data_IF_363419040034
#
_entry.id   IF_363419040034
#
_cell.length_a   1.000
_cell.length_b   1.000
_cell.length_c   1.000
_cell.angle_alpha   90.00
_cell.angle_beta   90.00
_cell.angle_gamma   90.00
#
_symmetry.space_group_name_H-M   'P 1'
#
loop_
_entity.id
_entity.type
_entity.pdbx_description
1 polymer ?
#
# COMPACT_ATOMS: atom_id res chain seq x y z
N UNK A 1 -11.09 -10.71 -10.85
CA UNK A 1 -11.18 -9.48 -9.99
C UNK A 1 -10.56 -10.00 -8.32
N UNK A 2 -10.93 -8.49 -7.71
CA UNK A 2 -10.73 -8.42 -6.28
C UNK A 2 -11.08 -9.14 -5.64
N UNK A 3 -12.12 -8.88 -5.95
CA UNK A 3 -13.75 -9.96 -5.21
C UNK A 3 -13.36 -11.70 -5.40
N UNK A 4 -13.13 -11.58 -6.36
CA UNK A 4 -12.43 -13.41 -6.30
C UNK A 4 -11.52 -13.64 -6.00
N UNK A 5 -10.77 -12.39 -5.69
CA UNK A 5 -9.49 -12.71 -4.62
C UNK A 5 -9.87 -13.06 -3.25
N UNK A 6 -10.91 -12.59 -2.81
CA UNK A 6 -10.63 -12.15 -1.31
C UNK A 6 -11.51 -13.26 -1.24
N UNK A 7 -12.86 -13.49 -1.60
CA UNK A 7 -13.90 -15.02 -1.65
C UNK A 7 -12.66 -16.29 -2.08
N UNK A 8 -11.62 -16.61 -2.72
CA UNK A 8 -11.16 -17.71 -3.22
C UNK A 8 -10.12 -18.23 -1.79
N UNK A 9 -9.61 -17.02 -1.31
CA UNK A 9 -8.50 -16.65 -0.40
C UNK A 9 -9.04 -16.71 1.31
N UNK A 10 -10.40 -16.44 1.36
CA UNK A 10 -11.29 -16.57 2.66
C UNK A 10 -10.62 -15.12 3.41
N UNK A 11 -10.48 -14.45 2.84
CA UNK A 11 -9.85 -13.25 3.72
C UNK A 11 -11.45 -12.52 4.36
N UNK A 12 -10.99 -12.01 5.57
CA UNK A 12 -12.11 -11.57 6.41
C UNK A 12 -11.76 -10.36 7.77
N UNK A 13 -9.66 -10.45 7.37
CA UNK A 13 -9.20 -9.21 8.16
C UNK A 13 -7.92 -9.25 7.55
N UNK A 14 -6.95 -8.23 7.52
CA UNK A 14 -5.60 -7.95 7.56
C UNK A 14 -4.79 -8.89 7.71
N UNK A 15 -3.34 -8.98 7.08
CA UNK A 15 -2.94 -10.34 7.15
C UNK A 15 -1.98 -10.19 8.57
N UNK A 16 -1.94 -11.67 9.39
CA UNK A 16 -1.74 -11.45 10.89
C UNK A 16 -2.67 -10.72 12.14
N UNK A 17 -3.87 -10.81 11.39
CA UNK A 17 -5.25 -10.27 12.36
C UNK A 17 -5.80 -12.22 12.58
N UNK A 18 -5.86 -12.22 14.22
CA UNK A 18 -6.68 -13.32 14.68
C UNK A 18 -7.76 -13.00 15.73
N UNK A 19 -8.73 -13.69 15.76
CA UNK A 19 -9.93 -13.29 16.87
C UNK A 19 -9.63 -14.52 17.59
N UNK A 20 -9.45 -13.82 19.11
CA UNK A 20 -9.22 -14.60 20.48
C UNK A 20 -10.20 -13.85 21.72
N UNK A 21 -10.81 -14.97 21.80
CA UNK A 21 -11.43 -14.38 23.13
C UNK A 21 -12.80 -13.40 22.75
N UNK A 22 -12.81 -13.15 21.20
CA UNK A 22 -14.14 -12.28 20.81
C UNK A 22 -13.50 -10.86 20.75
N UNK A 23 -11.94 -10.63 21.04
CA UNK A 23 -11.34 -9.91 20.93
C UNK A 23 -10.30 -9.93 19.37
N UNK A 24 -9.96 -8.74 18.68
CA UNK A 24 -8.71 -9.16 17.63
C UNK A 24 -7.64 -8.63 17.66
N UNK A 25 -6.82 -9.47 17.64
CA UNK A 25 -5.24 -9.64 18.25
C UNK A 25 -4.43 -9.25 16.63
N UNK A 26 -3.03 -8.87 16.82
CA UNK A 26 -2.22 -8.95 15.57
C UNK A 26 -0.88 -9.33 16.00
N UNK A 27 -0.37 -10.29 15.42
CA UNK A 27 1.28 -10.74 15.22
C UNK A 27 1.65 -9.77 14.82
N UNK A 28 2.59 -9.25 15.12
CA UNK A 28 3.65 -8.04 15.25
C UNK A 28 5.25 -8.75 15.45
N UNK A 29 6.07 -7.84 14.80
CA UNK A 29 7.71 -8.24 15.27
C UNK A 29 8.43 -8.25 16.56
N UNK A 30 7.52 -7.97 17.56
CA UNK A 30 7.14 -8.02 19.12
C UNK A 30 6.86 -9.30 19.47
N UNK A 31 5.78 -9.72 18.72
CA UNK A 31 5.45 -11.08 19.28
C UNK A 31 3.70 -10.34 19.26
N UNK A 32 2.73 -11.26 19.75
CA UNK A 32 1.00 -11.11 19.84
C UNK A 32 0.58 -10.28 20.69
N UNK A 33 -0.32 -8.99 19.73
CA UNK A 33 -0.68 -7.97 20.80
C UNK A 33 -2.23 -7.72 20.18
N UNK A 34 -2.99 -7.35 21.10
CA UNK A 34 -4.14 -7.11 20.58
C UNK A 34 -4.28 -5.77 19.30
N UNK A 35 -5.35 -5.53 19.07
CA UNK A 35 -5.14 -4.72 17.67
C UNK A 35 -5.41 -2.93 18.15
N UNK A 36 -4.52 -2.25 18.36
CA UNK A 36 -4.26 -0.78 18.50
C UNK A 36 -5.12 -0.08 17.45
N UNK A 37 -6.18 0.65 17.89
CA UNK A 37 -7.53 0.87 16.71
C UNK A 37 -6.74 2.40 16.28
N UNK A 38 -6.08 3.14 16.95
CA UNK A 38 -5.28 4.06 17.06
C UNK A 38 -4.01 3.93 15.56
N UNK A 39 -3.63 3.49 15.98
CA UNK A 39 -2.61 2.55 14.43
C UNK A 39 -3.21 2.49 13.18
N UNK A 40 -2.15 2.94 12.52
CA UNK A 40 -2.63 2.89 10.86
C UNK A 40 -2.52 1.36 10.62
N UNK A 41 -3.56 1.04 9.65
CA UNK A 41 -4.10 -0.17 9.13
C UNK A 41 -2.96 -1.12 8.88
N UNK A 42 -1.74 -2.30 8.62
CA UNK A 42 -0.62 -2.18 7.86
C UNK A 42 -1.02 -4.17 7.23
N UNK A 43 -0.79 -4.52 6.37
CA UNK A 43 -0.75 -6.22 5.68
C UNK A 43 -2.13 -6.31 5.07
N UNK A 44 -2.49 -5.05 4.34
CA UNK A 44 -3.74 -5.28 3.18
C UNK A 44 -3.16 -5.01 2.28
N UNK A 45 -3.77 -5.91 1.03
CA UNK A 45 -3.48 -5.75 -0.29
C UNK A 45 -4.33 -4.51 -1.20
N UNK A 46 -3.75 -4.47 -2.24
CA UNK A 46 -4.52 -2.87 -2.83
C UNK A 46 -5.93 -2.63 -3.16
N UNK A 47 -6.41 -4.39 -3.43
CA UNK A 47 -7.82 -5.19 -3.19
C UNK A 47 -8.59 -5.13 -1.82
N UNK A 48 -8.31 -4.93 -0.87
CA UNK A 48 -8.53 -4.82 0.14
C UNK A 48 -8.82 -2.74 0.48
N UNK A 49 -7.50 -2.02 0.11
CA UNK A 49 -7.83 -0.83 -0.14
C UNK A 49 -8.61 -0.46 -0.36
N UNK A 50 -8.73 -0.79 -1.74
CA UNK A 50 -9.77 0.05 -2.38
C UNK A 50 -10.85 -0.46 -2.01
N UNK A 51 -11.58 -1.73 -2.37
CA UNK A 51 -12.69 -2.25 -1.30
C UNK A 51 -13.11 -1.55 0.16
N UNK A 52 -12.11 -0.82 0.89
CA UNK A 52 -12.70 -0.01 1.70
C UNK A 52 -12.82 1.13 1.30
N UNK A 53 -11.91 1.87 0.89
CA UNK A 53 -12.01 3.12 0.09
C UNK A 53 -13.55 3.75 -0.84
N UNK A 54 -13.73 2.47 -1.05
CA UNK A 54 -15.38 2.57 -1.92
C UNK A 54 -16.29 2.57 -0.66
N UNK A 55 -16.45 1.59 -0.09
CA UNK A 55 -16.60 1.16 1.57
C UNK A 55 -17.07 2.35 2.00
N UNK A 56 -16.29 3.53 2.28
CA UNK A 56 -16.12 4.98 3.10
C UNK A 56 -16.52 6.19 2.27
N UNK A 57 -17.05 5.47 0.96
CA UNK A 57 -17.59 6.59 0.44
C UNK A 57 -16.64 7.28 -0.58
N UNK A 58 -14.89 6.64 -0.19
CA UNK A 58 -14.10 7.96 -1.18
C UNK A 58 -13.77 7.21 -2.17
N UNK A 59 -12.03 7.20 -2.35
CA UNK A 59 -11.10 6.67 -2.83
C UNK A 59 -9.81 6.37 -2.90
N UNK A 60 -9.06 5.78 -3.26
CA UNK A 60 -7.68 6.05 -3.27
C UNK A 60 -6.84 6.84 -3.89
N UNK A 61 -5.86 7.61 -3.20
CA UNK A 61 -4.81 9.08 -4.00
C UNK A 61 -4.47 8.38 -5.30
N UNK A 62 -4.71 9.01 -6.32
CA UNK A 62 -3.32 8.53 -7.64
C UNK A 62 -1.73 9.20 -6.81
N UNK A 63 -0.72 8.31 -7.55
CA UNK A 63 0.63 8.68 -7.25
C UNK A 63 0.95 10.06 -7.56
N UNK A 64 0.46 10.41 -8.49
CA UNK A 64 0.72 12.33 -8.29
C UNK A 64 -0.25 13.02 -7.57
N UNK A 65 -1.06 12.48 -6.92
CA UNK A 65 -1.87 13.86 -5.87
C UNK A 65 -1.22 13.60 -4.11
N UNK A 66 -0.88 11.69 -4.73
CA UNK A 66 0.40 11.61 -3.38
C UNK A 66 1.24 12.34 -3.64
N UNK A 67 1.88 12.74 -3.86
CA UNK A 67 3.25 13.26 -4.32
C UNK A 67 3.20 14.53 -3.98
N UNK A 68 1.93 15.33 -5.03
CA UNK A 68 1.75 16.73 -4.76
C UNK A 68 1.79 16.99 -3.12
N UNK A 69 0.83 15.99 -2.22
CA UNK A 69 0.17 16.75 -1.14
C UNK A 69 1.47 16.20 0.05
N UNK A 70 2.85 15.31 -0.43
CA UNK A 70 3.33 14.45 -0.02
C UNK A 70 4.14 15.45 1.60
N UNK A 71 4.13 17.00 1.25
CA UNK A 71 4.63 17.83 2.31
C UNK A 71 4.27 18.59 3.09
N UNK A 72 3.00 18.58 2.88
CA UNK A 72 1.57 18.54 3.86
C UNK A 72 0.89 17.42 4.66
N UNK A 73 1.00 16.08 4.09
CA UNK A 73 0.95 15.09 4.61
C UNK A 73 1.56 14.95 6.34
N UNK A 74 0.16 14.09 7.16
CA UNK A 74 0.98 14.09 8.49
C UNK A 74 1.08 12.45 8.69
N UNK A 75 1.35 11.85 9.10
CA UNK A 75 1.91 10.43 10.20
C UNK A 75 2.01 9.65 8.21
N UNK A 76 2.63 9.91 7.60
CA UNK A 76 3.56 9.41 6.73
C UNK A 76 4.55 8.88 7.40
N UNK A 77 5.06 7.15 6.70
CA UNK A 77 5.88 6.73 7.13
C UNK A 77 5.92 5.55 8.07
N UNK A 78 4.57 5.24 8.51
CA UNK A 78 4.25 4.52 9.61
C UNK A 78 3.76 3.31 8.79
N UNK A 79 3.43 2.88 7.32
CA UNK A 79 3.11 2.06 6.45
C UNK A 79 3.01 2.93 5.01
N UNK A 80 3.79 1.80 3.91
CA UNK A 80 3.56 2.27 2.45
C UNK A 80 1.81 2.55 1.81
N UNK A 81 1.69 3.79 1.47
CA UNK A 81 0.34 3.52 1.29
C UNK A 81 -0.04 3.68 0.01
N UNK A 82 -0.85 2.52 -0.56
CA UNK A 82 -1.45 2.03 -1.96
C UNK A 82 -2.19 3.24 -2.37
N UNK A 83 -1.92 3.72 -3.63
CA UNK A 83 -2.20 4.38 -4.87
C UNK A 83 -3.17 3.75 -5.78
N UNK A 84 -4.05 4.45 -6.42
CA UNK A 84 -4.90 3.97 -7.83
C UNK A 84 -4.03 3.94 -8.38
N UNK A 85 -2.22 4.23 -8.87
CA UNK A 85 -1.80 4.18 -10.02
C UNK A 85 -1.52 2.81 -10.13
N UNK A 86 -1.38 2.29 -11.29
CA UNK A 86 -0.31 1.17 -11.71
C UNK A 86 0.81 1.55 -11.99
N UNK A 87 2.00 0.40 -11.86
CA UNK A 87 3.23 0.59 -11.96
C UNK A 87 3.50 0.90 -13.37
N UNK A 88 3.67 2.25 -14.14
CA UNK A 88 3.90 1.79 -15.29
C UNK A 88 4.76 3.09 -15.51
N UNK A 89 5.96 2.96 -16.42
CA UNK A 89 6.74 3.91 -17.11
C UNK A 89 6.21 5.48 -17.31
N UNK A 90 6.85 6.36 -16.73
CA UNK A 90 6.35 8.31 -16.82
C UNK A 90 6.40 8.19 -18.52
N UNK A 91 6.21 9.44 -18.87
CA UNK A 91 6.41 9.65 -19.89
C UNK A 91 7.38 9.87 -19.87
N UNK A 92 8.12 9.35 -21.43
CA UNK A 92 10.16 10.18 -21.86
C UNK A 92 10.65 8.65 -21.15
N UNK A 93 9.84 8.13 -20.47
CA UNK A 93 11.34 7.02 -19.49
C UNK A 93 11.79 6.02 -20.57
N UNK A 94 13.07 5.97 -20.70
CA UNK A 94 13.54 5.14 -21.39
C UNK A 94 14.43 4.21 -20.77
N UNK A 95 14.39 3.06 -20.72
CA UNK A 95 15.07 1.80 -19.76
C UNK A 95 16.71 2.13 -20.17
N UNK A 96 18.07 2.15 -19.20
CA UNK A 96 18.62 2.37 -19.37
C UNK A 96 20.02 0.85 -19.92
N UNK A 97 20.98 1.20 -20.74
CA UNK A 97 21.30 -0.06 -21.07
C UNK A 97 21.89 -1.02 -20.00
N UNK A 98 21.58 -2.27 -20.14
CA UNK A 98 22.31 -3.12 -19.49
C UNK A 98 21.53 -3.53 -18.25
N UNK A 99 21.61 -4.48 -17.13
CA UNK A 99 21.06 -5.11 -16.24
C UNK A 99 20.32 -4.02 -15.29
N UNK A 100 20.66 -2.00 -15.04
CA UNK A 100 20.06 -1.81 -14.22
C UNK A 100 19.00 -1.56 -14.98
N UNK A 101 18.68 -1.38 -16.28
CA UNK A 101 16.93 -1.15 -17.16
C UNK A 101 15.93 -2.70 -16.66
N UNK A 102 16.33 -3.68 -16.24
CA UNK A 102 15.89 -4.82 -15.98
C UNK A 102 15.35 -4.80 -14.54
N UNK A 103 15.97 -4.12 -13.74
CA UNK A 103 15.70 -3.56 -12.37
C UNK A 103 14.70 -3.32 -11.92
N UNK A 104 13.82 -2.35 -12.82
CA UNK A 104 12.33 -1.67 -12.85
C UNK A 104 11.25 -1.85 -13.97
N UNK A 105 12.32 -2.05 -15.26
CA UNK A 105 11.57 -1.99 -17.18
C UNK A 105 10.68 -3.70 -16.95
N UNK A 106 10.96 -4.55 -16.90
CA UNK A 106 10.63 -5.93 -17.11
C UNK A 106 9.48 -6.12 -15.89
N UNK A 107 9.05 -5.34 -14.45
CA UNK A 107 8.21 -5.06 -13.73
C UNK A 107 6.88 -4.42 -13.88
N UNK A 108 6.85 -3.45 -14.99
CA UNK A 108 5.96 -2.56 -15.27
C UNK A 108 4.76 -2.63 -15.77
N UNK A 109 4.27 -4.37 -15.05
CA UNK A 109 3.11 -4.89 -15.76
C UNK A 109 2.33 -5.86 -14.61
N UNK A 110 1.20 -5.53 -14.43
CA UNK A 110 0.58 -6.38 -13.24
C UNK A 110 0.68 -5.77 -11.84
N UNK A 111 1.12 -4.27 -11.48
CA UNK A 111 1.89 -3.87 -9.97
C UNK A 111 1.28 -2.69 -10.28
N UNK A 112 0.61 -2.45 -8.59
CA UNK A 112 0.32 -1.17 -7.94
C UNK A 112 1.60 -0.07 -7.61
N UNK A 113 1.21 0.80 -7.26
CA UNK A 113 2.26 1.57 -6.68
C UNK A 113 1.86 2.07 -5.65
N UNK A 114 2.67 2.38 -4.64
CA UNK A 114 2.59 2.72 -3.40
C UNK A 114 3.71 4.19 -2.83
N UNK A 115 3.46 4.75 -1.73
CA UNK A 115 4.36 5.63 -1.60
C UNK A 115 4.61 5.60 0.19
N UNK A 116 5.32 6.77 0.33
CA UNK A 116 5.47 6.82 1.67
C UNK A 116 6.36 6.80 2.38
N UNK A 117 7.27 5.48 2.19
CA UNK A 117 8.13 4.37 3.08
C UNK A 117 6.82 3.76 4.28
N UNK A 118 7.58 2.84 5.26
CA UNK A 118 7.14 2.25 6.36
C UNK A 118 8.14 2.21 7.47
N UNK A 119 7.31 2.38 9.14
CA UNK A 119 8.52 1.90 9.94
C UNK A 119 9.26 0.84 9.82
N UNK A 120 9.22 -0.12 8.51
CA UNK A 120 10.86 -1.01 8.18
C UNK A 120 11.52 -0.25 7.31
N UNK A 121 11.10 1.10 6.81
CA UNK A 121 12.06 1.49 5.75
C UNK A 121 13.42 2.49 6.09
N UNK A 122 14.54 2.22 5.86
CA UNK A 122 15.61 2.93 6.36
C UNK A 122 15.60 4.41 6.32
N UNK A 123 15.97 5.18 7.45
CA UNK A 123 16.32 6.48 7.17
C UNK A 123 17.13 7.31 6.54
N UNK A 124 16.73 8.15 5.64
CA UNK A 124 17.04 8.77 4.36
C UNK A 124 16.99 7.87 2.80
N UNK A 125 16.31 6.37 2.66
CA UNK A 125 15.65 6.25 1.78
C UNK A 125 14.71 6.37 0.83
N UNK A 126 14.06 7.25 1.52
CA UNK A 126 12.61 7.39 1.29
C UNK A 126 13.07 9.26 0.74
N UNK A 127 12.06 9.48 -0.48
CA UNK A 127 11.73 10.51 -0.98
C UNK A 127 10.32 10.80 -1.78
N UNK A 128 9.83 12.15 -1.79
CA UNK A 128 8.68 12.13 -2.20
C UNK A 128 8.32 11.47 -3.20
N UNK A 129 9.76 10.99 -4.32
CA UNK A 129 9.16 10.98 -5.36
C UNK A 129 9.59 9.44 -5.73
N UNK A 130 9.96 8.51 -4.76
CA UNK A 130 9.86 7.15 -4.55
C UNK A 130 8.77 6.25 -4.74
N UNK A 131 9.12 5.48 -5.83
CA UNK A 131 7.83 4.70 -6.18
C UNK A 131 8.10 3.36 -5.61
N UNK A 132 7.41 2.72 -4.61
CA UNK A 132 7.58 1.03 -4.55
C UNK A 132 6.29 0.59 -5.24
N UNK A 133 6.12 -0.61 -5.47
CA UNK A 133 5.48 -1.55 -6.50
C UNK A 133 5.56 -2.78 -6.24
N UNK A 134 4.26 -2.80 -6.10
CA UNK A 134 3.96 -5.09 -5.99
C UNK A 134 2.32 -5.59 -6.19
N UNK A 135 2.56 -6.83 -6.82
CA UNK A 135 0.94 -7.08 -6.93
C UNK A 135 0.29 -6.64 -6.09
N UNK A 136 -1.21 -6.28 -6.64
CA UNK A 136 -2.44 -5.72 -5.99
C UNK A 136 -2.49 -6.41 -4.95
N UNK A 137 -2.81 -8.03 -5.00
CA UNK A 137 -3.25 -9.26 -3.93
C UNK A 137 -1.69 -9.47 -3.06
N UNK A 138 -0.61 -8.79 -2.61
CA UNK A 138 0.09 -8.51 -2.08
C UNK A 138 0.25 -8.24 -0.46
N UNK A 139 0.40 -8.68 0.76
CA UNK A 139 -0.41 -8.40 2.36
C UNK A 139 0.77 -8.36 3.03
N UNK A 140 2.25 -9.08 2.29
CA UNK A 140 3.18 -9.37 3.52
C UNK A 140 3.96 -8.09 3.78
N UNK A 141 3.73 -7.06 2.99
CA UNK A 141 4.65 -5.72 3.12
C UNK A 141 3.87 -5.36 4.01
N UNK A 142 4.24 -4.19 4.79
CA UNK A 142 4.32 -3.18 5.62
C UNK A 142 3.09 -2.04 4.49
N UNK A 143 2.10 -2.71 3.91
CA UNK A 143 1.25 -1.89 3.08
C UNK A 143 -0.20 -1.77 4.02
N UNK A 144 -0.35 -0.18 3.94
CA UNK A 144 -1.86 0.43 4.07
C UNK A 144 -2.45 1.19 3.43
N UNK A 145 -2.96 2.40 3.87
CA UNK A 145 -4.43 2.83 2.61
C UNK A 145 -4.16 4.74 3.18
N UNK A 146 -4.29 5.20 2.48
CA UNK A 146 -4.70 6.75 2.66
C UNK A 146 -5.67 6.80 1.88
N UNK A 147 -7.04 7.66 2.21
CA UNK A 147 -8.42 7.85 1.58
C UNK A 147 -7.94 9.26 0.92
N UNK A 148 -8.47 9.59 -0.39
CA UNK A 148 -8.32 10.78 -1.07
C UNK A 148 -9.99 11.19 -1.63
N UNK A 149 -10.46 12.26 -1.78
CA UNK A 149 -12.02 12.37 -2.21
C UNK A 149 -11.88 13.80 -3.41
N UNK A 150 -12.66 13.86 -4.00
CA UNK A 150 -12.72 14.84 -5.29
C UNK A 150 -13.61 16.09 -4.69
N UNK A 151 -13.04 17.62 -4.28
CA UNK A 151 -13.75 18.46 -4.02
C UNK A 151 -14.44 19.18 -5.05
N UNK A 152 -16.06 19.10 -4.26
CA UNK A 152 -16.82 19.37 -5.13
C UNK A 152 -17.33 21.01 -4.51
#
# INVERSE_FOLDING_TARGET
>A
GGWDCVKRRGWEAPLYWEKRDGAWMVFTLSGLEPVDPARAVCHVSAFEAAAFAKWAGKRLPREAEWELASSVLEATGEVWEWTASPYVAYPGYREPAGAIGEYNGKFMANQMVLRGGSAATPAGHIRPTYRNFFPPDARWMFGGIRLAEDLR
#
